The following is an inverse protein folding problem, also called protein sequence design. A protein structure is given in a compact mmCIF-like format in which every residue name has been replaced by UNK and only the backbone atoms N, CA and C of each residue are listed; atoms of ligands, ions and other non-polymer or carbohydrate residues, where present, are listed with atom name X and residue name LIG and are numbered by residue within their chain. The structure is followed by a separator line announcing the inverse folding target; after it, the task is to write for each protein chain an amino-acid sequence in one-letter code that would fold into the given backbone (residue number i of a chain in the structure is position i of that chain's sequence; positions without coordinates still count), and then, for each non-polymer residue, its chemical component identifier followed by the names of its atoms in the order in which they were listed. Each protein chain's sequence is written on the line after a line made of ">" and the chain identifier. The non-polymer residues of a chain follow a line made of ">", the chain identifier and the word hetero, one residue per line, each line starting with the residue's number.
data_IF_054214629794
#
_entry.id   IF_054214629794
#
_cell.length_a   1.000
_cell.length_b   1.000
_cell.length_c   1.000
_cell.angle_alpha   90.00
_cell.angle_beta   90.00
_cell.angle_gamma   90.00
#
_symmetry.space_group_name_H-M   'P 1'
#
loop_
_entity.id
_entity.type
_entity.pdbx_description
1 polymer ?
#
# COMPACT_ATOMS: atom_id res chain seq x y z
N UNK A 1 5.41 8.28 7.08
CA UNK A 1 5.04 8.57 5.83
C UNK A 1 3.67 9.94 5.97
N UNK A 2 3.88 10.46 5.04
CA UNK A 2 2.89 11.79 4.89
C UNK A 2 1.63 11.39 4.91
N UNK A 3 1.05 10.61 3.81
CA UNK A 3 -0.15 10.28 4.47
C UNK A 3 -0.30 8.53 4.20
N UNK A 4 -1.62 7.89 4.65
CA UNK A 4 -1.86 6.60 4.51
C UNK A 4 -3.69 6.81 4.18
N UNK A 5 -4.14 6.31 3.05
CA UNK A 5 -4.88 6.42 2.34
C UNK A 5 -6.10 4.71 2.82
N UNK A 6 -7.12 4.79 3.02
CA UNK A 6 -7.36 3.11 3.80
C UNK A 6 -8.89 3.39 3.95
N UNK A 7 -10.09 2.19 3.15
CA UNK A 7 -11.28 2.29 3.53
C UNK A 7 -11.77 1.78 4.40
N UNK A 8 -10.83 0.79 5.02
CA UNK A 8 -11.11 -0.29 6.15
C UNK A 8 -10.98 0.71 7.32
N UNK A 9 -12.37 0.57 8.09
CA UNK A 9 -11.95 1.43 9.25
C UNK A 9 -11.31 0.72 10.78
N UNK A 10 -11.37 -0.32 10.79
CA UNK A 10 -10.30 -1.00 11.69
C UNK A 10 -8.82 -0.93 11.12
N UNK A 11 -8.77 -1.66 10.02
CA UNK A 11 -7.39 -1.04 9.42
C UNK A 11 -6.42 0.65 9.52
N UNK A 12 -7.56 1.48 9.42
CA UNK A 12 -7.07 2.55 9.64
C UNK A 12 -6.75 2.74 11.46
N UNK A 13 -7.57 2.46 12.40
CA UNK A 13 -7.65 2.06 13.47
C UNK A 13 -5.84 1.64 13.92
N UNK A 14 -5.29 0.52 13.30
CA UNK A 14 -4.05 -0.39 13.16
C UNK A 14 -3.15 0.85 12.81
N UNK A 15 -3.01 1.61 11.58
CA UNK A 15 -2.26 2.99 11.10
C UNK A 15 -1.96 4.44 11.85
N UNK A 16 -3.46 4.77 12.98
CA UNK A 16 -3.20 5.28 13.48
C UNK A 16 -2.80 5.16 15.16
N UNK A 17 -3.02 3.70 15.47
CA UNK A 17 -2.07 3.32 16.49
C UNK A 17 -0.17 3.22 16.15
N UNK A 18 -0.09 2.70 15.20
CA UNK A 18 1.25 3.05 14.43
C UNK A 18 1.63 4.56 14.67
N UNK A 19 0.91 5.37 13.83
CA UNK A 19 1.62 6.35 13.82
C UNK A 19 1.50 6.88 15.31
N UNK A 20 0.66 7.16 16.55
CA UNK A 20 1.07 7.27 17.75
C UNK A 20 2.07 6.32 18.40
N UNK A 21 2.48 5.33 17.73
CA UNK A 21 3.88 4.98 18.52
C UNK A 21 4.98 5.76 18.00
N UNK A 22 5.15 5.89 16.63
CA UNK A 22 6.24 6.30 16.18
C UNK A 22 6.09 8.34 16.41
N UNK A 23 5.09 8.82 16.89
CA UNK A 23 5.26 9.69 17.44
C UNK A 23 5.45 10.05 18.95
N UNK A 24 5.21 8.96 19.84
CA UNK A 24 5.87 8.43 21.05
C UNK A 24 7.72 8.37 21.42
N UNK A 25 7.63 7.44 20.73
CA UNK A 25 8.78 6.87 20.30
C UNK A 25 9.63 8.20 20.02
N UNK A 26 9.55 9.30 18.63
CA UNK A 26 10.35 10.14 18.91
C UNK A 26 10.29 11.49 19.91
N UNK A 27 9.21 11.89 20.34
CA UNK A 27 9.32 12.54 21.44
C UNK A 27 9.21 11.68 22.54
N UNK A 28 10.40 10.93 22.75
CA UNK A 28 10.65 9.89 24.22
C UNK A 28 9.39 9.77 25.09
N UNK A 29 8.37 9.60 24.38
CA UNK A 29 7.35 8.96 25.15
C UNK A 29 6.54 7.86 25.06
N UNK A 30 7.71 7.02 25.06
CA UNK A 30 7.13 5.50 24.37
C UNK A 30 6.21 4.70 25.92
N UNK A 31 6.40 5.49 26.83
CA UNK A 31 5.76 4.67 28.48
C UNK A 31 4.22 4.73 28.27
N UNK A 32 3.99 5.65 27.02
CA UNK A 32 2.47 6.12 26.81
C UNK A 32 1.87 4.46 26.56
N UNK A 33 3.14 4.82 24.83
CA UNK A 33 2.41 3.43 24.29
C UNK A 33 2.46 2.11 24.86
N UNK A 34 3.52 1.72 25.79
CA UNK A 34 3.52 1.01 26.72
C UNK A 34 2.49 0.59 27.45
N UNK A 35 1.87 1.24 27.90
CA UNK A 35 0.62 1.58 29.12
C UNK A 35 -0.67 1.24 28.08
N UNK A 36 -0.69 1.14 26.92
CA UNK A 36 -1.74 0.84 25.77
C UNK A 36 -1.71 -0.39 25.83
N UNK A 37 -0.41 -0.67 25.35
CA UNK A 37 -0.13 -2.44 25.16
C UNK A 37 -0.50 -3.23 26.18
N UNK A 38 -0.57 -2.88 27.86
CA UNK A 38 -0.66 -3.85 28.68
C UNK A 38 -2.26 -3.85 29.40
N UNK A 39 -2.97 -2.50 28.35
CA UNK A 39 -4.53 -2.55 28.86
C UNK A 39 -4.93 -1.07 29.56
N UNK A 40 -4.04 -0.74 29.98
CA UNK A 40 -4.00 0.44 31.30
C UNK A 40 -4.58 1.61 30.74
N UNK A 41 -4.38 1.70 29.53
CA UNK A 41 -5.52 3.31 28.99
C UNK A 41 -6.10 2.20 27.06
N UNK A 42 -6.79 3.28 27.34
CA UNK A 42 -8.01 3.26 25.87
C UNK A 42 -7.32 3.77 25.10
N UNK A 43 -7.63 3.30 23.72
CA UNK A 43 -7.23 3.68 22.18
C UNK A 43 -7.60 4.73 22.26
N UNK A 44 -8.64 5.46 22.58
CA UNK A 44 -9.26 7.21 22.96
C UNK A 44 -7.75 7.97 23.34
N UNK A 45 -8.07 7.51 24.78
CA UNK A 45 -6.99 8.05 25.69
C UNK A 45 -5.82 7.89 25.14
N UNK A 46 -4.62 6.55 24.57
CA UNK A 46 -3.47 6.72 24.01
C UNK A 46 -3.79 8.24 22.41
N UNK A 47 -4.85 8.19 22.07
CA UNK A 47 -5.01 9.23 21.04
C UNK A 47 -4.91 10.91 21.32
N UNK A 48 -5.47 10.89 22.67
CA UNK A 48 -5.24 12.42 23.54
C UNK A 48 -3.86 12.42 23.38
N UNK A 49 -2.93 12.23 23.59
CA UNK A 49 -1.90 12.01 23.56
C UNK A 49 -1.02 12.94 22.16
N UNK A 50 -1.80 12.56 21.38
CA UNK A 50 -1.28 12.80 19.96
C UNK A 50 -1.57 13.88 19.27
N UNK A 51 -1.05 14.80 19.01
CA UNK A 51 -1.69 15.83 17.86
C UNK A 51 -2.40 15.61 16.83
N UNK A 52 -3.76 16.42 16.38
CA UNK A 52 -4.33 15.64 15.71
C UNK A 52 -3.76 15.52 14.32
N UNK A 53 -2.91 16.73 14.00
CA UNK A 53 -2.30 17.25 12.49
C UNK A 53 -1.55 15.72 12.49
N UNK A 54 -1.05 14.57 13.12
CA UNK A 54 -0.42 13.27 12.74
C UNK A 54 -1.81 12.86 12.95
N UNK A 55 -2.88 12.08 13.50
CA UNK A 55 -3.91 11.17 13.33
C UNK A 55 -4.54 11.40 12.12
N UNK A 56 -4.60 12.84 11.57
CA UNK A 56 -5.35 13.21 9.94
C UNK A 56 -4.45 12.37 9.02
N UNK A 57 -3.12 12.43 9.27
CA UNK A 57 -2.55 12.04 8.26
C UNK A 57 -3.05 10.24 7.71
N UNK A 58 -4.16 9.63 8.26
CA UNK A 58 -4.85 8.11 8.09
C UNK A 58 -5.79 9.10 7.39
N UNK A 59 -6.02 8.60 6.52
CA UNK A 59 -7.27 9.26 5.43
C UNK A 59 -7.96 7.84 4.99
N UNK A 60 -9.74 8.04 6.01
CA UNK A 60 -10.03 6.81 5.99
C UNK A 60 -11.46 7.22 4.45
N UNK A 61 -11.22 6.51 3.37
CA UNK A 61 -12.11 6.32 2.36
C UNK A 61 -11.52 5.84 1.48
N UNK A 62 -12.31 5.17 0.17
CA UNK A 62 -11.65 4.74 -0.61
C UNK A 62 -11.36 5.70 -1.96
N UNK A 63 -10.45 5.04 -2.55
CA UNK A 63 -9.38 5.74 -3.86
C UNK A 63 -10.28 5.77 -4.67
N UNK A 64 -10.81 6.58 -5.55
CA UNK A 64 -11.37 6.89 -7.03
C UNK A 64 -12.31 7.82 -7.21
N UNK A 65 -13.34 8.13 -8.08
CA UNK A 65 -13.75 9.13 -8.62
C UNK A 65 -13.91 10.44 -7.80
N UNK A 66 -15.08 10.73 -6.77
CA UNK A 66 -14.89 12.38 -6.76
C UNK A 66 -13.98 12.61 -5.46
N UNK A 67 -13.81 10.94 -4.64
CA UNK A 67 -12.84 10.82 -3.57
C UNK A 67 -11.79 11.42 -3.93
N UNK A 68 -10.67 11.24 -5.12
CA UNK A 68 -9.78 11.41 -5.51
C UNK A 68 -9.55 13.31 -5.50
N UNK A 69 -10.16 13.48 -5.74
CA UNK A 69 -9.57 15.21 -4.87
C UNK A 69 -10.15 15.48 -3.37
N UNK A 70 -10.61 15.31 -2.78
CA UNK A 70 -10.93 14.92 -1.64
C UNK A 70 -9.33 14.73 -1.02
N UNK A 71 -8.66 13.70 -1.00
CA UNK A 71 -7.82 12.80 -0.62
C UNK A 71 -6.37 14.13 -1.77
N UNK A 72 -6.46 14.27 -2.08
CA UNK A 72 -5.18 14.57 -2.76
C UNK A 72 -5.45 16.18 -2.58
N UNK A 73 -6.24 17.01 -2.17
CA UNK A 73 -6.48 18.38 -1.18
C UNK A 73 -5.84 17.53 0.37
N UNK A 74 -6.05 16.74 0.76
CA UNK A 74 -5.65 16.32 2.16
C UNK A 74 -4.28 16.03 2.27
N UNK A 75 -3.56 15.61 1.38
CA UNK A 75 -2.22 15.06 1.00
C UNK A 75 -1.69 16.51 1.02
N UNK A 76 -1.75 17.56 0.20
CA UNK A 76 -1.11 18.28 -0.15
C UNK A 76 -1.20 19.42 0.54
N UNK A 77 -2.31 19.12 1.54
CA UNK A 77 -2.08 19.91 3.08
C UNK A 77 -1.23 19.62 3.80
N UNK A 78 -0.97 18.06 3.90
CA UNK A 78 0.04 17.91 4.98
C UNK A 78 1.97 17.83 4.49
N UNK A 79 1.36 17.09 3.22
CA UNK A 79 2.82 17.54 2.24
C UNK A 79 3.47 18.89 2.52
N UNK A 80 3.13 19.71 2.88
CA UNK A 80 3.36 21.42 2.54
C UNK A 80 3.76 21.68 0.81
N UNK A 81 5.14 21.92 1.33
CA UNK A 81 6.34 22.36 0.49
C UNK A 81 7.12 20.87 -0.29
N UNK A 82 7.13 19.88 0.38
CA UNK A 82 7.40 18.78 0.17
C UNK A 82 7.23 17.78 -1.03
N UNK A 83 7.92 17.31 -1.67
CA UNK A 83 7.84 16.18 -2.76
C UNK A 83 7.54 15.24 -2.16
N UNK A 84 6.83 14.34 -2.58
CA UNK A 84 6.37 12.65 -2.33
C UNK A 84 7.34 12.27 -3.52
N UNK A 85 8.28 11.58 -2.53
CA UNK A 85 9.64 10.85 -2.96
C UNK A 85 8.65 9.13 -3.77
N UNK A 86 8.25 8.89 -2.77
CA UNK A 86 7.42 7.29 -2.66
C UNK A 86 6.31 6.86 -2.76
N UNK A 87 5.45 6.25 -3.02
CA UNK A 87 4.07 5.77 -3.00
C UNK A 87 4.10 4.44 -3.05
N UNK A 88 3.53 3.47 -2.25
CA UNK A 88 3.55 2.36 -1.99
C UNK A 88 1.76 2.03 -1.75
N UNK A 89 1.38 1.05 -2.61
CA UNK A 89 0.21 -0.10 -2.38
C UNK A 89 -0.14 -0.45 -2.98
N UNK A 90 -1.45 -1.64 -2.47
CA UNK A 90 -1.40 -2.93 -3.20
C UNK A 90 -3.18 -2.49 -3.43
N UNK A 91 -3.59 -1.72 -4.05
CA UNK A 91 -5.04 -1.88 -4.45
C UNK A 91 -6.06 -3.26 -4.62
N UNK A 92 -6.85 -3.24 -3.94
CA UNK A 92 -7.39 -4.65 -3.86
C UNK A 92 -7.55 -6.39 -5.29
N UNK A 93 -7.42 -7.15 -4.74
CA UNK A 93 -6.92 -7.80 -5.95
C UNK A 93 -7.78 -8.98 -5.89
N UNK A 94 -9.68 -8.71 -5.52
CA UNK A 94 -10.15 -9.67 -5.06
C UNK A 94 -10.78 -10.05 -6.56
N UNK A 95 -10.26 -9.61 -7.71
CA UNK A 95 -10.75 -9.95 -8.86
C UNK A 95 -9.70 -10.98 -9.67
N UNK A 96 -8.85 -10.93 -9.14
CA UNK A 96 -7.32 -11.26 -9.83
C UNK A 96 -7.34 -12.75 -8.88
N UNK A 97 -7.64 -13.24 -7.33
CA UNK A 97 -7.56 -14.33 -6.91
C UNK A 97 -8.12 -15.27 -7.34
N UNK A 98 -7.50 -16.59 -6.70
CA UNK A 98 -7.81 -17.62 -7.22
C UNK A 98 -9.67 -18.09 -6.60
N UNK A 99 -8.97 -17.71 -5.30
CA UNK A 99 -10.55 -17.67 -4.37
C UNK A 99 -11.87 -16.52 -4.71
N UNK A 100 -11.22 -14.95 -5.33
CA UNK A 100 -12.39 -14.01 -5.17
C UNK A 100 -12.75 -14.68 -7.18
N UNK A 101 -12.22 -15.18 -7.64
CA UNK A 101 -12.95 -15.55 -9.50
C UNK A 101 -13.89 -16.54 -9.15
N UNK A 102 -13.62 -17.63 -8.09
CA UNK A 102 -14.60 -18.66 -8.10
C UNK A 102 -15.85 -18.13 -7.40
N UNK A 103 -16.03 -16.99 -6.85
CA UNK A 103 -16.98 -16.33 -5.76
C UNK A 103 -17.70 -15.65 -6.68
N UNK A 104 -17.12 -15.06 -7.95
CA UNK A 104 -17.94 -13.81 -8.77
C UNK A 104 -18.04 -14.08 -9.66
N UNK A 105 -18.04 -15.90 -10.17
CA UNK A 105 -18.80 -16.15 -11.59
C UNK A 105 -18.57 -15.52 -12.42
N UNK A 106 -19.71 -15.16 -13.48
CA UNK A 106 -19.74 -14.48 -14.29
C UNK A 106 -19.40 -12.96 -14.39
N UNK A 107 -19.67 -12.68 -13.22
CA UNK A 107 -19.58 -11.02 -13.41
C UNK A 107 -18.29 -10.43 -12.93
N UNK A 108 -17.16 -11.29 -12.52
CA UNK A 108 -15.83 -10.80 -12.73
C UNK A 108 -15.41 -10.33 -14.23
N UNK A 109 -15.96 -9.84 -14.97
CA UNK A 109 -15.59 -9.49 -16.28
C UNK A 109 -16.03 -7.89 -15.98
N UNK A 110 -16.86 -7.03 -15.36
CA UNK A 110 -17.13 -6.10 -15.35
C UNK A 110 -16.83 -5.65 -14.02
N UNK A 111 -15.83 -6.15 -13.10
CA UNK A 111 -15.95 -5.78 -11.66
C UNK A 111 -15.13 -4.60 -11.96
N UNK A 112 -15.33 -3.26 -11.15
CA UNK A 112 -14.96 -2.01 -11.40
C UNK A 112 -13.70 -2.15 -10.88
N UNK A 113 -13.28 -2.98 -9.66
CA UNK A 113 -12.25 -3.16 -8.89
C UNK A 113 -10.63 -4.16 -9.88
N UNK A 114 -11.21 -4.48 -11.13
CA UNK A 114 -10.22 -4.75 -12.37
C UNK A 114 -9.32 -3.31 -12.95
N UNK A 115 -9.52 -2.57 -12.39
CA UNK A 115 -9.71 -0.66 -12.92
C UNK A 115 -8.75 0.14 -11.41
N UNK A 116 -8.86 -0.56 -10.66
CA UNK A 116 -7.91 0.18 -9.70
C UNK A 116 -6.59 0.48 -9.58
N UNK A 117 -6.10 -0.48 -10.82
CA UNK A 117 -4.40 0.32 -11.12
C UNK A 117 -4.55 1.65 -11.97
N UNK A 118 -5.78 2.04 -12.35
CA UNK A 118 -5.96 3.65 -13.04
C UNK A 118 -5.84 4.19 -11.93
N UNK A 119 -6.92 4.27 -10.72
CA UNK A 119 -6.74 5.12 -9.59
C UNK A 119 -5.58 5.02 -8.93
N UNK A 120 -4.71 4.23 -9.15
CA UNK A 120 -3.54 4.08 -8.32
C UNK A 120 -2.62 4.95 -9.13
N UNK A 121 -2.36 5.05 -10.71
CA UNK A 121 -1.71 5.82 -11.53
C UNK A 121 -2.73 7.25 -11.52
N UNK A 122 -3.55 7.72 -11.45
CA UNK A 122 -3.69 8.70 -10.72
C UNK A 122 -2.96 9.34 -9.57
N UNK A 123 -2.52 8.50 -8.94
CA UNK A 123 -1.47 9.00 -7.64
C UNK A 123 -0.47 9.96 -8.16
N UNK A 124 0.02 8.67 -9.24
CA UNK A 124 1.60 8.62 -9.46
C UNK A 124 1.55 9.39 -10.59
N UNK A 125 0.53 10.23 -11.88
CA UNK A 125 0.55 11.34 -12.63
C UNK A 125 0.33 12.50 -11.62
N UNK A 126 -0.27 12.71 -10.16
CA UNK A 126 -0.44 13.50 -9.52
C UNK A 126 0.95 13.98 -8.65
N UNK A 127 1.73 13.06 -7.90
CA UNK A 127 2.47 13.41 -7.69
C UNK A 127 3.71 12.99 -7.80
N UNK A 128 3.55 12.71 -9.29
CA UNK A 128 5.20 12.25 -9.85
C UNK A 128 5.97 11.91 -8.97
N UNK A 129 6.46 10.63 -8.22
CA UNK A 129 7.05 10.20 -7.03
C UNK A 129 8.34 9.73 -8.21
N UNK A 130 9.40 9.65 -7.44
CA UNK A 130 10.70 9.19 -8.06
C UNK A 130 10.77 7.79 -8.36
N UNK A 131 9.57 7.25 -7.46
CA UNK A 131 9.78 5.73 -6.83
C UNK A 131 8.58 5.44 -6.48
N UNK A 132 7.82 3.92 -6.84
CA UNK A 132 6.50 3.70 -6.53
C UNK A 132 6.95 2.17 -6.13
N UNK A 133 6.08 1.58 -5.35
CA UNK A 133 5.49 0.60 -5.24
C UNK A 133 4.29 -0.02 -5.42
N UNK A 134 4.18 -1.36 -6.16
CA UNK A 134 2.34 -1.81 -6.28
C UNK A 134 2.26 -3.23 -5.60
N UNK A 135 1.79 -3.82 -4.83
CA UNK A 135 1.76 -4.99 -4.68
C UNK A 135 0.57 -5.64 -4.88
N UNK A 136 0.82 -6.45 -5.30
CA UNK A 136 -0.89 -7.69 -5.96
C UNK A 136 -0.37 -9.17 -5.33
N UNK A 137 -1.73 -10.39 -5.48
CA UNK A 137 -1.38 -11.42 -5.56
C UNK A 137 -0.86 -12.14 -7.11
N UNK A 138 0.09 -13.46 -7.40
CA UNK A 138 0.52 -13.09 -8.46
C UNK A 138 -0.96 -13.69 -9.53
N UNK A 139 -1.92 -14.19 -9.19
CA UNK A 139 -2.86 -14.34 -10.16
C UNK A 139 -3.43 -13.50 -11.14
N UNK A 140 -2.85 -11.82 -10.85
CA UNK A 140 -2.62 -10.91 -11.58
C UNK A 140 -1.92 -10.96 -12.88
N UNK A 141 -0.90 -11.62 -13.05
CA UNK A 141 -0.55 -12.10 -14.24
C UNK A 141 -1.62 -13.03 -15.56
N UNK A 142 -2.22 -14.07 -14.81
CA UNK A 142 -2.92 -14.79 -15.38
C UNK A 142 -4.43 -14.53 -15.64
N UNK A 143 -5.22 -13.32 -15.06
CA UNK A 143 -5.96 -12.68 -15.02
C UNK A 143 -6.80 -12.10 -16.13
N UNK A 144 -8.00 -12.67 -17.08
CA UNK A 144 -7.86 -12.60 -18.21
C UNK A 144 -7.04 -12.62 -19.79
N UNK A 145 -6.62 -13.81 -19.30
CA UNK A 145 -5.44 -14.01 -19.87
C UNK A 145 -4.24 -13.15 -20.46
N UNK A 146 -3.98 -12.79 -18.80
CA UNK A 146 -2.60 -12.19 -19.16
C UNK A 146 -3.17 -10.54 -19.30
N UNK A 147 -4.55 -9.85 -19.90
CA UNK A 147 -4.64 -8.85 -20.78
C UNK A 147 -4.27 -7.71 -19.67
N UNK A 148 -5.26 -8.10 -18.60
CA UNK A 148 -5.32 -6.98 -17.50
C UNK A 148 -3.52 -6.72 -16.81
N UNK A 149 -2.79 -7.63 -16.80
CA UNK A 149 -1.24 -7.26 -16.31
C UNK A 149 -0.86 -6.73 -17.37
N UNK A 150 -0.84 -7.21 -18.66
CA UNK A 150 -0.28 -6.61 -20.00
C UNK A 150 -0.78 -4.69 -19.97
N UNK A 151 -1.85 -4.56 -19.64
CA UNK A 151 -2.52 -2.96 -19.45
C UNK A 151 -1.96 -2.50 -18.62
N UNK A 152 -1.85 -3.00 -17.07
CA UNK A 152 -1.16 -2.36 -15.99
C UNK A 152 0.01 -1.85 -16.77
N UNK A 153 0.87 -2.61 -16.99
CA UNK A 153 2.36 -2.47 -17.24
C UNK A 153 2.54 -1.79 -18.46
N UNK A 154 1.68 -1.23 -19.47
CA UNK A 154 1.47 -0.49 -20.69
C UNK A 154 0.80 1.36 -20.17
N UNK A 155 -0.14 0.91 -19.31
CA UNK A 155 -0.53 2.19 -18.75
C UNK A 155 0.52 3.22 -17.60
N UNK A 156 1.28 2.24 -16.84
CA UNK A 156 2.33 3.11 -15.96
C UNK A 156 3.87 3.29 -16.52
N UNK A 157 3.88 2.57 -17.83
CA UNK A 157 4.82 2.88 -18.53
C UNK A 157 4.43 4.40 -19.95
N UNK A 158 3.10 4.25 -19.99
CA UNK A 158 2.80 5.28 -20.43
C UNK A 158 2.57 6.48 -20.16
N UNK A 159 2.64 6.85 -18.24
CA UNK A 159 2.56 7.63 -17.43
C UNK A 159 3.91 8.15 -17.05
N UNK A 160 5.03 7.43 -17.40
CA UNK A 160 6.38 8.06 -17.43
C UNK A 160 7.55 6.91 -16.63
N UNK A 161 6.81 5.55 -16.63
CA UNK A 161 7.38 4.72 -15.23
C UNK A 161 8.09 4.04 -16.52
N UNK A 162 9.45 3.44 -15.71
CA UNK A 162 10.40 1.85 -15.73
C UNK A 162 9.42 1.30 -14.95
N UNK A 163 9.55 -0.23 -15.37
CA UNK A 163 8.96 -1.40 -14.45
C UNK A 163 9.88 -2.61 -14.19
N UNK A 164 9.96 -2.80 -13.40
CA UNK A 164 10.50 -4.56 -13.28
C UNK A 164 9.31 -5.12 -11.80
N UNK A 165 9.03 -6.35 -11.86
CA UNK A 165 8.29 -7.07 -10.92
C UNK A 165 9.49 -8.34 -10.55
N UNK A 166 8.83 -8.68 -9.54
CA UNK A 166 9.07 -9.96 -9.02
C UNK A 166 8.37 -11.06 -7.96
N UNK A 167 8.05 -12.22 -8.12
CA UNK A 167 7.02 -12.75 -7.34
C UNK A 167 8.14 -13.34 -6.09
N UNK A 168 7.97 -13.06 -4.86
CA UNK A 168 8.24 -13.20 -3.71
C UNK A 168 7.14 -13.90 -2.04
N UNK A 169 7.80 -15.13 -1.58
CA UNK A 169 6.88 -15.47 -0.79
C UNK A 169 7.78 -14.78 0.82
N UNK A 170 6.45 -14.79 1.38
CA UNK A 170 6.93 -13.63 2.96
C UNK A 170 8.05 -14.75 3.74
N UNK A 171 7.37 -16.21 3.66
CA UNK A 171 8.39 -17.28 4.33
C UNK A 171 9.93 -17.24 3.78
N UNK A 172 10.15 -16.52 2.90
CA UNK A 172 11.45 -16.26 2.61
C UNK A 172 12.38 -15.85 3.00
N UNK A 173 11.93 -14.96 3.47
CA UNK A 173 11.81 -13.49 4.44
C UNK A 173 11.87 -13.86 5.61
N UNK A 174 11.83 -14.68 6.31
CA UNK A 174 11.80 -15.08 8.20
C UNK A 174 10.30 -14.66 8.56
N UNK A 175 9.37 -14.38 7.76
CA UNK A 175 7.75 -14.71 8.05
C UNK A 175 7.77 -16.14 7.71
N UNK A 176 6.89 -16.60 8.91
CA UNK A 176 6.21 -17.86 9.47
C UNK A 176 4.66 -17.95 8.67
N UNK A 177 4.49 -17.60 7.47
CA UNK A 177 3.63 -17.56 6.85
C UNK A 177 3.94 -17.93 5.17
N UNK A 178 3.41 -18.74 4.39
CA UNK A 178 3.73 -19.42 2.83
C UNK A 178 2.45 -17.88 2.64
N UNK A 179 3.04 -16.72 2.17
CA UNK A 179 2.17 -15.97 1.22
C UNK A 179 2.92 -15.39 0.39
N UNK A 180 2.65 -16.03 -1.22
CA UNK A 180 3.13 -15.50 -2.16
C UNK A 180 2.37 -14.12 -2.39
N UNK A 181 3.19 -13.14 -3.15
CA UNK A 181 3.22 -11.67 -3.36
C UNK A 181 3.98 -10.96 -4.90
N UNK A 182 3.22 -10.12 -5.79
CA UNK A 182 3.67 -10.02 -6.85
C UNK A 182 4.27 -8.33 -6.52
N UNK A 183 5.59 -8.17 -6.35
CA UNK A 183 6.17 -6.73 -6.10
C UNK A 183 6.12 -5.86 -7.63
N UNK A 184 5.49 -5.16 -8.03
CA UNK A 184 6.55 -4.62 -8.74
C UNK A 184 6.61 -3.02 -8.21
N UNK A 185 7.72 -3.06 -8.99
CA UNK A 185 8.65 -1.25 -8.19
C UNK A 185 8.85 -0.71 -9.80
N UNK A 186 8.45 0.51 -9.56
CA UNK A 186 8.33 1.44 -10.84
C UNK A 186 9.32 2.69 -10.56
N UNK A 187 9.83 3.22 -11.44
CA UNK A 187 11.13 4.02 -11.17
C UNK A 187 10.50 5.31 -12.23
N UNK A 188 10.84 6.63 -12.10
CA UNK A 188 10.33 7.54 -13.58
C UNK A 188 12.14 7.70 -14.29
N UNK A 189 11.55 7.62 -15.90
CA UNK A 189 12.07 7.58 -16.45
C UNK A 189 13.41 8.22 -17.04
N UNK A 190 12.95 9.82 -15.93
CA UNK A 190 14.57 10.98 -15.88
C UNK A 190 15.30 10.38 -14.78
N UNK A 191 15.39 9.59 -13.48
CA UNK A 191 16.09 8.99 -12.63
C UNK A 191 17.03 7.14 -13.07
N UNK A 192 18.34 7.71 -12.49
CA UNK A 192 18.84 6.37 -12.45
C UNK A 192 18.35 5.78 -11.05
N UNK A 193 18.07 4.30 -11.60
CA UNK A 193 17.57 3.42 -10.61
C UNK A 193 17.67 2.10 -11.04
N UNK A 194 18.02 1.43 -9.86
CA UNK A 194 18.11 -0.21 -10.26
C UNK A 194 17.28 -0.59 -9.13
N UNK A 195 16.72 -1.76 -9.83
CA UNK A 195 15.77 -3.11 -9.12
C UNK A 195 16.46 -3.79 -7.83
N UNK A 196 15.97 -3.45 -6.61
CA UNK A 196 16.58 -4.17 -5.62
C UNK A 196 16.85 -5.52 -5.73
N UNK A 197 17.36 -6.54 -5.60
CA UNK A 197 17.71 -7.78 -5.87
C UNK A 197 17.41 -8.01 -4.34
N UNK A 198 16.33 -9.06 -4.38
CA UNK A 198 15.69 -9.33 -3.08
C UNK A 198 16.45 -10.99 -2.31
N UNK A 199 17.04 -10.60 -1.21
CA UNK A 199 18.06 -11.52 -0.66
C UNK A 199 17.22 -12.82 0.72
N UNK A 200 16.99 -13.82 0.31
CA UNK A 200 16.31 -14.89 0.45
C UNK A 200 16.58 -14.88 2.10
N UNK A 201 16.71 -15.47 3.34
CA UNK A 201 16.97 -15.79 4.53
C UNK A 201 17.20 -17.46 4.10
N UNK A 202 18.45 -17.71 4.76
CA UNK A 202 18.66 -19.14 5.25
C UNK A 202 18.19 -19.47 6.43
N UNK A 203 17.15 -20.84 5.95
CA UNK A 203 16.29 -20.83 7.34
C UNK A 203 16.74 -21.83 8.13
N UNK A 204 16.19 -22.23 9.12
CA UNK A 204 16.91 -23.15 10.12
C UNK A 204 15.35 -24.59 10.00
N UNK A 205 13.94 -23.82 9.61
CA UNK A 205 12.88 -24.54 9.42
C UNK A 205 12.52 -24.92 8.08
N UNK A 206 11.75 -25.85 8.01
CA UNK A 206 11.69 -26.46 6.61
C UNK A 206 10.03 -26.02 6.25
N UNK A 207 9.39 -26.11 5.23
CA UNK A 207 7.58 -26.09 4.56
C UNK A 207 7.55 -27.43 4.92
N UNK A 208 6.75 -27.52 5.86
CA UNK A 208 5.40 -28.40 5.96
C UNK A 208 4.24 -27.93 5.64
#
# INVERSE_FOLDING_TARGET
>A
PVAHVEIDQAACFTLKTRVAYYYLKRTRKKHIYNSYLKGEISREELYSYIPEKELTAVINTSIGGKNNKTIFKKIDKLKGRKQIDLIVGGPPCQAYSYIGRAALKNKAKKDERNFLYKEYGKFLTHYQPKVFVFENVPGIKTAGNGRHFKNLKAYFKRIGYYLEESSVNAFDFGVVQNRERLIIIGWRKDIEFSYPKFRKLKHSWTRD
#
